data_IF_168956237904
#
_entry.id   IF_168956237904
#
_cell.length_a   1.000
_cell.length_b   1.000
_cell.length_c   1.000
_cell.angle_alpha   90.00
_cell.angle_beta   90.00
_cell.angle_gamma   90.00
#
_symmetry.space_group_name_H-M   'P 1'
#
loop_
_entity.id
_entity.type
_entity.pdbx_description
1 polymer ?
#
# COMPACT_ATOMS: atom_id res chain seq x y z
N UNK A 1 5.71 9.30 26.08
CA UNK A 1 4.89 9.35 24.84
C UNK A 1 3.43 9.72 25.10
N UNK A 2 3.12 10.40 25.53
CA UNK A 2 1.23 10.17 25.28
C UNK A 2 0.88 10.21 24.23
N UNK A 3 0.18 9.19 24.09
CA UNK A 3 -0.72 8.75 22.82
C UNK A 3 -2.14 8.49 23.13
N UNK A 4 -2.76 9.45 22.15
CA UNK A 4 -4.20 10.01 21.91
C UNK A 4 -4.78 8.87 21.17
N UNK A 5 -6.00 8.44 21.94
CA UNK A 5 -6.15 7.34 20.94
C UNK A 5 -8.03 7.91 20.55
N UNK A 6 -8.43 7.41 20.09
CA UNK A 6 -10.34 7.70 19.43
C UNK A 6 -10.92 6.21 19.00
N UNK A 7 -11.56 6.22 19.91
CA UNK A 7 -12.08 4.67 19.53
C UNK A 7 -13.51 5.14 18.40
N UNK A 8 -13.62 6.33 18.36
CA UNK A 8 -14.63 6.86 16.98
C UNK A 8 -13.82 6.66 15.73
N UNK A 9 -12.19 7.18 15.88
CA UNK A 9 -11.61 7.34 15.07
C UNK A 9 -11.35 5.78 14.08
N UNK A 10 -11.11 5.24 15.04
CA UNK A 10 -10.42 3.47 14.82
C UNK A 10 -11.71 2.98 14.55
N UNK A 11 -12.66 3.13 14.92
CA UNK A 11 -14.51 2.05 14.44
C UNK A 11 -14.63 2.66 12.81
N UNK A 12 -13.94 3.99 12.57
CA UNK A 12 -14.39 4.70 11.34
C UNK A 12 -13.27 3.89 10.19
N UNK A 13 -12.54 4.44 10.58
CA UNK A 13 -10.79 3.27 9.68
C UNK A 13 -11.20 1.64 9.23
N UNK A 14 -11.49 1.38 10.52
CA UNK A 14 -12.26 -0.48 10.37
C UNK A 14 -13.37 -0.31 9.35
N UNK A 15 -14.26 0.11 9.58
CA UNK A 15 -15.52 0.19 8.48
C UNK A 15 -15.08 0.66 6.97
N UNK A 16 -14.28 1.52 7.09
CA UNK A 16 -13.28 2.21 5.72
C UNK A 16 -12.75 1.12 5.04
N UNK A 17 -11.84 0.26 5.84
CA UNK A 17 -11.27 -0.68 5.19
C UNK A 17 -12.18 -1.78 4.62
N UNK A 18 -13.23 -2.42 4.89
CA UNK A 18 -14.50 -3.20 4.41
C UNK A 18 -14.71 -2.35 2.85
N UNK A 19 -15.38 -1.35 2.99
CA UNK A 19 -16.35 -0.49 1.79
C UNK A 19 -15.33 0.07 0.61
N UNK A 20 -14.08 -0.01 0.83
CA UNK A 20 -13.32 0.63 0.14
C UNK A 20 -13.37 -0.64 -1.31
N UNK A 21 -12.94 0.16 -2.52
CA UNK A 21 -13.17 -0.76 -3.59
C UNK A 21 -11.77 -1.00 -3.86
N UNK A 22 -11.92 -2.78 -4.35
CA UNK A 22 -10.60 -2.96 -5.57
C UNK A 22 -9.67 -3.71 -4.46
N UNK A 23 -8.14 -3.49 -5.22
CA UNK A 23 -7.33 -3.88 -4.27
C UNK A 23 -6.71 -3.57 -3.32
N UNK A 24 -7.28 -2.98 -2.97
CA UNK A 24 -6.62 -1.91 -1.33
C UNK A 24 -7.02 -2.37 -0.31
N UNK A 25 -6.16 -3.13 0.56
CA UNK A 25 -6.87 -4.04 1.86
C UNK A 25 -6.46 -2.86 2.97
N UNK A 26 -6.01 -1.99 3.07
CA UNK A 26 -6.09 -0.91 4.17
C UNK A 26 -5.41 0.23 3.66
N UNK A 27 -5.70 1.81 4.40
CA UNK A 27 -4.77 3.00 4.52
C UNK A 27 -4.84 3.36 5.64
N UNK A 28 -3.85 3.68 6.01
CA UNK A 28 -3.95 4.45 7.53
C UNK A 28 -2.82 5.75 7.45
N UNK A 29 -2.89 6.71 8.06
CA UNK A 29 -2.56 8.30 8.04
C UNK A 29 -1.62 8.38 8.78
N UNK A 30 -0.77 8.96 8.29
CA UNK A 30 0.71 9.08 9.08
C UNK A 30 0.91 10.49 9.29
N UNK A 31 1.77 10.97 9.89
CA UNK A 31 2.95 12.57 9.65
C UNK A 31 1.09 13.51 9.45
N UNK A 32 0.48 13.22 10.61
CA UNK A 32 -0.46 14.37 10.77
C UNK A 32 -1.53 14.84 9.89
N UNK A 33 -1.79 13.69 9.35
CA UNK A 33 -2.48 13.73 7.89
C UNK A 33 -1.75 14.16 6.28
N UNK A 34 -0.85 14.22 6.61
CA UNK A 34 0.12 14.31 4.92
C UNK A 34 0.30 13.23 4.66
N UNK A 35 0.94 11.93 5.03
CA UNK A 35 0.82 11.18 4.22
C UNK A 35 0.42 9.77 4.78
N UNK A 36 0.22 8.84 3.83
CA UNK A 36 -0.91 7.36 3.73
C UNK A 36 0.24 6.44 3.15
N UNK A 37 0.02 5.00 4.52
CA UNK A 37 0.21 3.75 4.18
C UNK A 37 -0.52 3.34 3.49
N UNK A 38 -0.38 2.22 2.65
CA UNK A 38 -1.03 1.55 1.96
C UNK A 38 -1.08 0.07 1.72
N UNK A 39 -1.64 -0.29 2.00
CA UNK A 39 -1.46 -2.04 1.95
C UNK A 39 -2.50 -2.10 0.79
N UNK A 40 -1.78 -3.23 -0.73
CA UNK A 40 -2.69 -3.52 -1.26
C UNK A 40 -2.23 -4.91 -1.76
N UNK A 41 -2.58 -5.31 -2.34
CA UNK A 41 -2.51 -6.82 -2.91
C UNK A 41 -2.42 -6.63 -4.42
N UNK A 42 -1.79 -7.24 -4.99
CA UNK A 42 -1.08 -7.57 -6.32
C UNK A 42 -2.20 -8.69 -7.42
N UNK A 43 -2.91 -7.79 -8.02
CA UNK A 43 -3.86 -9.21 -8.89
C UNK A 43 -3.12 -9.90 -9.66
N UNK A 44 -3.55 -10.92 -10.23
CA UNK A 44 -3.03 -11.89 -10.89
C UNK A 44 -3.63 -11.16 -12.00
N UNK A 45 -3.99 -10.43 -12.77
CA UNK A 45 -3.96 -9.66 -14.14
C UNK A 45 -3.27 -8.01 -14.14
N UNK A 46 -2.88 -7.84 -12.79
CA UNK A 46 -1.84 -6.82 -12.43
C UNK A 46 -0.78 -6.79 -13.42
N UNK A 47 -0.45 -5.38 -14.30
CA UNK A 47 0.63 -5.00 -15.27
C UNK A 47 1.94 -5.51 -14.09
N UNK A 48 2.21 -5.62 -13.00
CA UNK A 48 2.80 -5.21 -12.20
C UNK A 48 3.70 -6.87 -11.58
N UNK A 49 2.96 -7.41 -12.52
CA UNK A 49 3.19 -9.39 -11.72
C UNK A 49 4.38 -9.60 -12.66
N UNK A 50 6.06 -9.78 -12.48
CA UNK A 50 7.23 -10.50 -12.79
C UNK A 50 8.18 -9.03 -13.26
N UNK A 51 7.37 -7.86 -13.05
CA UNK A 51 8.56 -6.61 -12.69
C UNK A 51 9.63 -6.34 -12.02
N UNK A 52 10.66 -6.22 -11.72
CA UNK A 52 11.24 -5.71 -10.75
C UNK A 52 11.02 -4.29 -10.36
N UNK A 53 11.20 -4.26 -9.14
CA UNK A 53 10.89 -2.60 -8.00
C UNK A 53 11.74 -1.87 -9.03
N UNK A 54 13.09 -1.73 -9.48
CA UNK A 54 13.36 -0.76 -10.26
C UNK A 54 12.68 -0.54 -11.24
N UNK A 55 12.34 -1.56 -12.15
CA UNK A 55 11.25 -1.39 -13.48
C UNK A 55 10.17 -1.08 -12.75
N UNK A 56 9.42 -0.79 -12.29
CA UNK A 56 8.11 -0.20 -11.76
C UNK A 56 7.89 1.40 -11.98
N UNK A 57 7.72 1.67 -12.54
CA UNK A 57 7.11 3.28 -12.47
C UNK A 57 6.24 3.87 -11.62
N UNK A 58 6.80 3.85 -10.07
CA UNK A 58 6.00 4.02 -9.09
C UNK A 58 5.61 5.78 -8.98
N UNK A 59 3.89 6.47 -8.99
CA UNK A 59 3.60 7.79 -8.95
C UNK A 59 4.76 8.32 -7.69
N UNK A 60 5.14 9.93 -8.68
CA UNK A 60 6.06 10.16 -7.39
C UNK A 60 5.32 10.55 -6.19
N UNK A 61 6.47 10.60 -5.32
CA UNK A 61 6.22 10.84 -4.17
C UNK A 61 5.56 9.47 -3.14
N UNK A 62 5.78 8.33 -3.91
CA UNK A 62 5.36 6.75 -3.50
C UNK A 62 6.67 6.23 -3.41
N UNK A 63 6.78 5.15 -2.48
CA UNK A 63 7.80 4.16 -2.35
C UNK A 63 7.34 2.99 -1.95
N UNK A 64 7.92 1.63 -1.96
CA UNK A 64 7.31 0.68 -1.21
C UNK A 64 8.44 0.50 -0.21
N UNK A 65 7.60 -0.08 0.81
CA UNK A 65 8.69 -0.47 1.73
C UNK A 65 8.82 -1.47 2.20
N UNK A 66 7.38 -2.31 1.92
CA UNK A 66 7.75 -3.77 1.88
C UNK A 66 6.58 -4.94 1.13
N UNK A 67 7.46 -5.97 0.65
CA UNK A 67 6.58 -7.33 0.43
C UNK A 67 5.90 -8.30 0.93
N UNK A 68 4.68 -8.46 1.45
CA UNK A 68 4.58 -9.68 2.33
C UNK A 68 3.99 -10.59 1.42
N UNK A 69 4.89 -11.83 1.54
CA UNK A 69 4.84 -12.77 0.48
C UNK A 69 4.32 -14.09 1.35
N UNK A 70 2.65 -14.14 1.47
CA UNK A 70 2.50 -15.24 2.05
C UNK A 70 2.88 -14.76 3.67
N UNK A 71 3.36 -15.50 4.21
CA UNK A 71 3.70 -14.98 6.00
C UNK A 71 4.93 -14.81 5.99
N UNK A 72 5.95 -14.53 4.67
CA UNK A 72 7.27 -13.84 4.69
C UNK A 72 7.14 -11.93 4.86
N UNK A 73 7.90 -11.46 5.35
CA UNK A 73 7.98 -10.06 4.80
C UNK A 73 9.46 -9.90 4.48
N UNK A 74 9.28 -9.22 3.14
CA UNK A 74 10.67 -8.95 2.39
C UNK A 74 10.82 -7.27 2.69
N UNK A 75 12.05 -7.01 3.18
CA UNK A 75 12.35 -5.48 2.80
C UNK A 75 13.15 -5.18 1.32
N UNK A 76 12.49 -4.58 0.69
CA UNK A 76 12.79 -4.36 -1.04
C UNK A 76 13.52 -4.17 -1.38
N UNK A 77 14.33 -4.49 -2.31
CA UNK A 77 15.41 -4.05 -2.80
C UNK A 77 15.40 -3.81 -4.65
N UNK A 78 15.94 -3.22 -5.46
CA UNK A 78 15.27 -2.73 -6.77
C UNK A 78 15.54 -4.13 -7.24
N UNK A 79 15.81 -5.59 -7.04
CA UNK A 79 15.85 -6.31 -8.10
C UNK A 79 14.91 -7.42 -7.71
N UNK A 80 14.11 -6.75 -6.76
CA UNK A 80 12.92 -7.90 -6.23
C UNK A 80 11.86 -7.86 -7.25
N UNK A 81 11.15 -8.90 -7.43
CA UNK A 81 10.49 -8.91 -8.76
C UNK A 81 8.90 -9.07 -7.49
N UNK A 82 8.08 -8.59 -8.15
CA UNK A 82 6.81 -8.45 -8.01
C UNK A 82 5.99 -9.79 -8.29
N UNK A 83 5.02 -10.91 -7.54
CA UNK A 83 4.27 -12.23 -8.07
C UNK A 83 3.25 -11.71 -7.44
N UNK A 84 2.34 -12.34 -7.95
CA UNK A 84 1.06 -12.59 -8.08
C UNK A 84 0.21 -13.14 -6.64
N UNK A 85 -0.26 -12.12 -5.86
CA UNK A 85 -0.77 -11.90 -4.39
C UNK A 85 0.08 -11.69 -3.56
N UNK A 86 1.08 -11.47 -4.18
CA UNK A 86 1.84 -10.08 -3.26
C UNK A 86 1.51 -9.06 -2.52
N UNK A 87 1.49 -9.10 -0.94
CA UNK A 87 1.14 -7.57 -0.90
C UNK A 87 1.94 -6.56 -0.75
N UNK A 88 1.78 -5.41 -1.17
CA UNK A 88 2.76 -4.30 -0.99
C UNK A 88 2.36 -3.29 0.20
N UNK A 89 3.52 -3.13 1.01
CA UNK A 89 2.94 -1.94 2.00
C UNK A 89 3.71 -1.00 1.07
N UNK A 90 2.99 0.44 0.94
CA UNK A 90 3.74 1.60 0.08
C UNK A 90 3.19 2.73 0.84
N UNK A 91 3.89 3.62 0.94
CA UNK A 91 3.71 4.83 1.53
C UNK A 91 3.80 5.71 0.31
N UNK A 92 3.11 6.72 0.59
CA UNK A 92 2.74 7.78 -0.42
C UNK A 92 2.08 9.13 -0.12
N UNK A 93 2.19 9.89 -0.88
CA UNK A 93 1.22 11.07 -0.17
C UNK A 93 -0.19 10.85 -0.42
N UNK A 94 -1.31 11.69 -0.09
CA UNK A 94 -2.86 11.81 -0.03
C UNK A 94 -2.99 12.27 -1.65
N UNK A 95 -2.70 13.00 -1.80
CA UNK A 95 -2.42 13.61 -3.61
C UNK A 95 -2.20 11.80 -4.69
N UNK A 96 -1.31 11.27 -4.27
CA UNK A 96 -1.12 10.30 -5.05
C UNK A 96 -1.55 8.91 -4.77
N UNK A 97 -2.75 8.96 -4.14
CA UNK A 97 -2.96 7.61 -3.46
C UNK A 97 -3.81 6.83 -4.80
N UNK A 98 -4.69 7.81 -5.51
CA UNK A 98 -5.39 7.42 -6.56
C UNK A 98 -4.89 7.26 -7.61
N UNK A 99 -3.08 7.38 -8.23
CA UNK A 99 -2.58 6.98 -9.13
C UNK A 99 -2.04 5.77 -8.82
N UNK A 100 -1.56 5.25 -7.51
CA UNK A 100 -1.16 4.23 -6.78
C UNK A 100 -1.76 3.16 -6.83
N UNK A 101 -3.48 3.59 -6.68
CA UNK A 101 -4.17 2.50 -6.57
C UNK A 101 -4.54 1.91 -8.24
N UNK A 102 -4.50 2.78 -9.26
CA UNK A 102 -4.76 2.73 -10.52
C UNK A 102 -3.28 1.67 -11.35
N UNK A 103 -2.09 1.75 -10.95
CA UNK A 103 -1.32 0.81 -11.40
C UNK A 103 -1.13 -0.71 -10.57
N UNK A 104 -1.82 -0.76 -9.64
CA UNK A 104 -1.72 -1.72 -9.06
C UNK A 104 -3.66 -3.11 -9.37
N UNK A 105 -4.20 -2.40 -10.53
CA UNK A 105 -4.98 -2.68 -11.14
C UNK A 105 -4.84 -3.51 -12.24
#
# INVERSE_FOLDING_TARGET
>A
MEAVLSPRLITADTILKYVRPGNIISLTTVADGKAEIMEAQVSEDSVLVGKTLVAVELPKKSLIGAIIRGDEVIIPSGLDKISKGDKLIIFTLKESIKQVAKILQ
#
